data_IF_760227056611
#
_entry.id   IF_760227056611
#
_cell.length_a   1.000
_cell.length_b   1.000
_cell.length_c   1.000
_cell.angle_alpha   90.00
_cell.angle_beta   90.00
_cell.angle_gamma   90.00
#
_symmetry.space_group_name_H-M   'P 1'
#
loop_
_entity.id
_entity.type
_entity.pdbx_description
1 polymer ?
#
# COMPACT_ATOMS: atom_id res chain seq x y z
N UNK A 1 -15.46 9.37 11.06
CA UNK A 1 -15.81 10.05 9.58
C UNK A 1 -16.69 9.15 8.43
N UNK A 2 -16.04 7.42 8.24
CA UNK A 2 -17.62 6.90 7.44
C UNK A 2 -18.30 6.67 8.36
N UNK A 3 -18.45 6.84 9.35
CA UNK A 3 -19.77 6.04 10.43
C UNK A 3 -20.79 7.65 10.16
N UNK A 4 -20.04 8.82 10.11
CA UNK A 4 -20.67 9.85 10.31
C UNK A 4 -21.55 10.09 8.72
N UNK A 5 -20.95 10.14 7.56
CA UNK A 5 -21.09 9.64 6.44
C UNK A 5 -22.39 8.56 5.89
N UNK A 6 -22.23 6.93 6.66
CA UNK A 6 -23.28 6.48 7.09
C UNK A 6 -24.60 6.63 7.58
N UNK A 7 -24.23 7.43 8.76
CA UNK A 7 -25.47 8.27 9.08
C UNK A 7 -26.22 9.40 8.53
N UNK A 8 -25.69 9.90 7.77
CA UNK A 8 -25.99 10.89 6.77
C UNK A 8 -26.80 10.66 5.49
N UNK A 9 -26.03 9.53 5.27
CA UNK A 9 -26.98 8.64 4.03
C UNK A 9 -28.15 8.00 4.62
N UNK A 10 -28.04 7.47 5.27
CA UNK A 10 -29.37 6.78 6.19
C UNK A 10 -30.69 7.85 6.16
N UNK A 11 -29.88 8.87 6.60
CA UNK A 11 -31.11 9.90 6.79
C UNK A 11 -31.76 10.63 5.40
N UNK A 12 -30.44 10.85 4.69
CA UNK A 12 -31.07 11.97 2.92
C UNK A 12 -30.53 11.04 1.66
N UNK A 13 -30.31 9.79 1.69
CA UNK A 13 -30.09 8.85 0.95
C UNK A 13 -28.85 8.54 0.47
N UNK A 14 -29.27 7.70 -0.33
CA UNK A 14 -28.14 6.49 -0.51
C UNK A 14 -27.10 7.54 -1.18
N UNK A 15 -26.78 8.34 -1.72
CA UNK A 15 -26.63 9.53 -2.86
C UNK A 15 -26.35 10.57 -2.65
N UNK A 16 -25.45 11.20 -1.82
CA UNK A 16 -25.53 12.58 -1.68
C UNK A 16 -24.17 13.39 -1.46
N UNK A 17 -24.13 14.61 -2.46
CA UNK A 17 -23.33 15.54 -2.83
C UNK A 17 -22.93 16.35 -1.40
N UNK A 18 -21.80 16.29 -1.32
CA UNK A 18 -21.38 16.86 -0.09
C UNK A 18 -20.24 18.32 -0.29
N UNK A 19 -20.19 19.57 0.09
CA UNK A 19 -19.29 20.02 -0.21
C UNK A 19 -18.61 20.08 1.15
N UNK A 20 -16.89 19.91 0.50
CA UNK A 20 -15.78 19.39 2.00
C UNK A 20 -14.74 20.76 1.31
N UNK A 21 -15.26 22.11 2.18
CA UNK A 21 -14.55 23.28 1.62
C UNK A 21 -14.89 23.58 0.32
N UNK A 22 -14.03 23.82 -0.44
CA UNK A 22 -14.05 24.50 -2.24
C UNK A 22 -14.63 23.12 -2.97
N UNK A 23 -14.43 22.10 -2.16
CA UNK A 23 -14.27 20.76 -2.90
C UNK A 23 -16.08 20.14 -2.94
N UNK A 24 -16.44 19.35 -4.15
CA UNK A 24 -17.42 18.99 -4.32
C UNK A 24 -17.31 17.53 -3.78
N UNK A 25 -18.21 17.18 -2.97
CA UNK A 25 -18.17 15.21 -2.73
C UNK A 25 -18.72 14.78 -2.93
N UNK A 26 -19.15 13.42 -3.58
CA UNK A 26 -20.20 12.85 -4.05
C UNK A 26 -20.24 11.35 -3.11
N UNK A 27 -20.58 11.09 -2.19
CA UNK A 27 -21.09 10.28 -0.99
C UNK A 27 -21.95 8.95 -1.82
N UNK A 28 -21.60 7.77 -2.12
CA UNK A 28 -22.29 6.55 -2.58
C UNK A 28 -22.43 5.50 -1.62
N UNK A 29 -23.10 5.05 -0.82
CA UNK A 29 -23.66 4.19 0.03
C UNK A 29 -24.59 2.88 -0.49
N UNK A 30 -24.66 3.25 -1.63
CA UNK A 30 -25.90 1.80 -2.28
C UNK A 30 -25.07 0.78 -2.62
N UNK A 31 -25.18 -0.47 -2.53
CA UNK A 31 -24.30 -1.27 -4.03
C UNK A 31 -24.91 -1.37 -5.37
N UNK A 32 -26.07 -0.96 -5.00
CA UNK A 32 -26.47 -0.68 -7.05
C UNK A 32 -25.77 0.53 -7.45
N UNK A 33 -25.82 1.39 -6.86
CA UNK A 33 -25.28 2.89 -7.12
C UNK A 33 -23.55 2.65 -7.28
N UNK A 34 -23.16 1.85 -6.34
CA UNK A 34 -21.66 1.87 -6.66
C UNK A 34 -20.98 0.74 -7.96
N UNK A 35 -21.84 -0.49 -7.92
CA UNK A 35 -21.78 -1.16 -9.15
C UNK A 35 -21.79 -0.36 -10.50
N UNK A 36 -23.23 0.96 -10.61
CA UNK A 36 -22.98 2.14 -11.75
C UNK A 36 -21.90 2.84 -11.73
N UNK A 37 -21.44 3.42 -10.93
CA UNK A 37 -19.96 3.83 -10.47
C UNK A 37 -18.80 3.43 -11.03
N UNK A 38 -18.79 1.77 -10.71
CA UNK A 38 -17.50 1.08 -10.81
C UNK A 38 -17.60 -0.05 -12.02
N UNK A 39 -18.60 -0.08 -12.59
CA UNK A 39 -19.07 -1.33 -13.73
C UNK A 39 -19.03 0.02 -15.19
N UNK A 40 -19.79 0.34 -14.98
CA UNK A 40 -20.57 1.24 -16.27
C UNK A 40 -19.83 2.28 -16.57
N UNK A 41 -19.78 3.06 -15.59
CA UNK A 41 -18.74 4.38 -15.51
C UNK A 41 -17.48 4.43 -14.94
N UNK A 42 -16.60 3.39 -14.69
CA UNK A 42 -15.56 3.73 -14.38
C UNK A 42 -13.82 4.34 -14.78
N UNK A 43 -14.41 4.29 -15.89
CA UNK A 43 -13.39 5.11 -16.72
C UNK A 43 -13.76 6.67 -15.87
N UNK A 44 -14.92 7.48 -16.20
CA UNK A 44 -15.27 8.63 -15.38
C UNK A 44 -14.81 8.79 -13.65
N UNK A 45 -15.11 7.55 -12.62
CA UNK A 45 -14.77 7.76 -11.36
C UNK A 45 -13.36 7.73 -11.77
N UNK A 46 -12.80 6.61 -12.25
CA UNK A 46 -11.03 6.53 -12.27
C UNK A 46 -9.90 7.93 -11.88
N UNK A 47 -10.64 8.77 -12.35
CA UNK A 47 -9.80 10.22 -12.00
C UNK A 47 -9.65 10.11 -10.41
N UNK A 48 -8.65 11.10 -10.04
CA UNK A 48 -7.82 11.30 -8.87
C UNK A 48 -8.01 13.12 -8.89
N UNK A 49 -8.32 13.22 -7.70
CA UNK A 49 -8.43 14.40 -7.42
C UNK A 49 -7.07 14.90 -7.00
N UNK A 50 -6.70 16.05 -7.51
CA UNK A 50 -5.28 17.04 -7.77
C UNK A 50 -5.38 17.68 -6.11
N UNK A 51 -5.33 16.65 -5.16
CA UNK A 51 -4.75 16.65 -3.85
C UNK A 51 -3.44 17.47 -3.42
N UNK A 52 -2.85 18.30 -2.70
CA UNK A 52 -1.48 18.44 -2.25
C UNK A 52 -0.23 17.35 -1.95
N UNK A 53 -0.88 16.47 -1.33
CA UNK A 53 0.14 15.05 -1.28
C UNK A 53 0.42 14.48 -2.63
N UNK A 54 -0.30 14.76 -3.44
CA UNK A 54 -0.52 14.16 -5.21
C UNK A 54 0.97 14.89 -5.71
N UNK A 55 0.78 16.03 -5.26
CA UNK A 55 2.32 16.63 -5.95
C UNK A 55 3.23 16.50 -5.10
N UNK A 56 3.48 16.29 -3.61
CA UNK A 56 4.89 16.42 -2.63
C UNK A 56 5.25 14.96 -2.51
N UNK A 57 4.15 13.57 -2.53
CA UNK A 57 4.36 13.11 -1.78
C UNK A 57 4.07 11.48 -3.06
N UNK A 58 3.93 11.80 -4.07
CA UNK A 58 3.22 10.73 -5.24
C UNK A 58 3.51 11.29 -6.76
N UNK A 59 5.23 11.66 -6.73
CA UNK A 59 5.41 12.07 -8.08
C UNK A 59 5.53 13.23 -8.68
N UNK A 60 4.62 13.97 -8.39
CA UNK A 60 3.47 15.06 -9.02
C UNK A 60 2.68 13.94 -9.97
N UNK A 61 2.11 13.14 -9.18
CA UNK A 61 0.44 13.03 -9.39
C UNK A 61 1.01 11.21 -10.49
N UNK A 62 2.23 10.87 -10.45
CA UNK A 62 2.63 9.62 -11.16
C UNK A 62 2.84 8.14 -10.47
N UNK A 63 2.61 8.47 -9.13
CA UNK A 63 2.20 7.13 -8.73
C UNK A 63 0.53 6.45 -8.38
N UNK A 64 0.62 5.29 -8.80
CA UNK A 64 -0.58 4.58 -9.22
C UNK A 64 -1.65 5.15 -8.40
N UNK A 65 -1.69 4.93 -7.46
CA UNK A 65 -2.89 5.94 -6.47
C UNK A 65 -3.53 6.56 -6.79
N UNK A 66 -2.47 8.24 -7.61
CA UNK A 66 -2.74 9.40 -7.47
C UNK A 66 -2.93 9.52 -8.86
N UNK A 67 -2.43 8.77 -10.08
CA UNK A 67 -2.18 8.86 -11.10
C UNK A 67 -3.93 9.03 -11.60
N UNK A 68 -4.57 10.05 -12.63
CA UNK A 68 -6.06 9.99 -13.19
C UNK A 68 -5.62 9.25 -14.34
N UNK A 69 -7.23 8.98 -14.55
CA UNK A 69 -7.19 7.71 -15.88
C UNK A 69 -6.57 8.25 -16.72
N UNK A 70 -5.74 7.35 -17.67
CA UNK A 70 -5.17 7.95 -18.83
C UNK A 70 -4.08 6.86 -19.41
N UNK A 71 -3.21 7.32 -20.53
CA UNK A 71 -1.97 6.31 -20.42
C UNK A 71 -1.19 5.85 -19.35
N UNK A 72 -0.70 6.48 -19.19
CA UNK A 72 -0.02 6.62 -18.11
C UNK A 72 -0.16 5.81 -16.96
N UNK A 73 -1.60 6.14 -16.19
CA UNK A 73 -2.18 4.98 -15.14
C UNK A 73 -2.48 3.97 -16.03
N UNK A 74 -2.67 3.74 -17.24
CA UNK A 74 -3.11 2.14 -17.99
C UNK A 74 -1.74 1.13 -17.66
N UNK A 75 -0.61 1.85 -18.13
CA UNK A 75 0.77 1.44 -17.96
C UNK A 75 1.09 0.78 -17.21
N UNK A 76 0.56 1.70 -15.83
CA UNK A 76 1.36 1.31 -14.43
C UNK A 76 0.58 0.28 -13.82
N UNK A 77 -0.57 -0.06 -14.12
CA UNK A 77 -1.53 -0.63 -13.87
C UNK A 77 -1.18 -2.05 -14.36
N UNK A 78 -1.15 -2.24 -15.88
CA UNK A 78 -0.62 -3.10 -16.51
C UNK A 78 0.57 -3.45 -15.92
N UNK A 79 1.32 -3.23 -15.86
CA UNK A 79 2.95 -3.39 -15.42
C UNK A 79 3.05 -4.41 -14.11
N UNK A 80 2.36 -3.13 -12.91
CA UNK A 80 2.23 -3.72 -11.13
C UNK A 80 1.26 -4.93 -11.74
N UNK A 81 0.22 -4.74 -12.61
CA UNK A 81 0.13 -6.41 -12.56
C UNK A 81 0.13 -7.51 -13.03
N UNK A 82 1.43 -7.48 -13.73
CA UNK A 82 2.50 -8.40 -14.56
C UNK A 82 3.29 -8.67 -13.56
N UNK A 83 4.02 -7.64 -13.13
CA UNK A 83 5.14 -7.66 -12.56
C UNK A 83 5.14 -8.34 -10.90
N UNK A 84 3.92 -7.77 -10.14
CA UNK A 84 3.89 -8.01 -8.45
C UNK A 84 2.13 -8.92 -7.91
N UNK A 85 1.57 -8.77 -9.18
CA UNK A 85 0.11 -9.34 -8.42
C UNK A 85 -0.30 -10.46 -9.63
N UNK A 86 0.65 -10.92 -10.78
CA UNK A 86 0.65 -11.81 -11.26
C UNK A 86 0.72 -13.18 -10.56
N UNK A 87 -0.08 -14.34 -10.73
CA UNK A 87 -0.20 -15.50 -10.21
C UNK A 87 0.78 -16.10 -10.04
N UNK A 88 1.86 -16.31 -11.03
CA UNK A 88 3.51 -16.81 -10.66
C UNK A 88 4.38 -15.50 -10.01
N UNK A 89 4.03 -14.42 -10.21
CA UNK A 89 5.06 -13.76 -8.71
C UNK A 89 4.64 -13.89 -7.61
N UNK A 90 3.16 -13.80 -7.57
CA UNK A 90 2.78 -14.56 -6.56
C UNK A 90 3.05 -15.83 -5.67
N UNK A 91 3.31 -16.66 -6.18
CA UNK A 91 3.86 -17.56 -5.85
C UNK A 91 5.26 -17.68 -5.73
N UNK A 92 5.69 -17.21 -6.41
CA UNK A 92 7.72 -16.62 -6.19
C UNK A 92 7.65 -16.21 -4.60
N UNK A 93 6.93 -14.99 -4.56
CA UNK A 93 6.77 -14.56 -3.24
C UNK A 93 6.02 -15.35 -2.21
N UNK A 94 5.89 -16.49 -2.25
CA UNK A 94 5.50 -17.68 -1.19
C UNK A 94 6.09 -17.53 -0.19
N UNK A 95 7.60 -17.82 -0.55
CA UNK A 95 8.78 -18.20 0.10
C UNK A 95 8.46 -16.82 0.97
N UNK A 96 8.99 -15.19 0.69
CA UNK A 96 9.29 -14.46 1.27
C UNK A 96 8.10 -14.01 2.29
N UNK A 97 6.86 -14.60 2.25
CA UNK A 97 6.19 -14.50 2.83
C UNK A 97 6.13 -15.47 4.20
N UNK A 98 6.55 -16.93 4.04
CA UNK A 98 6.53 -17.68 4.68
C UNK A 98 7.90 -17.54 5.74
N UNK A 99 9.06 -16.86 5.10
CA UNK A 99 10.40 -16.59 5.89
C UNK A 99 9.66 -15.29 6.86
N UNK A 100 8.92 -13.95 6.62
CA UNK A 100 8.93 -13.12 7.42
C UNK A 100 7.88 -13.37 8.43
N UNK A 101 7.02 -14.78 8.19
CA UNK A 101 6.61 -15.10 9.48
C UNK A 101 6.88 -15.74 10.74
N UNK A 102 7.89 -16.44 10.02
CA UNK A 102 9.12 -17.67 10.40
C UNK A 102 10.18 -16.47 11.84
N UNK A 103 10.49 -15.82 11.02
CA UNK A 103 11.11 -14.76 11.74
C UNK A 103 10.54 -13.86 12.87
N UNK A 104 9.28 -13.45 12.67
CA UNK A 104 8.51 -13.36 13.16
C UNK A 104 8.29 -13.87 14.55
N UNK A 105 8.01 -14.91 14.06
CA UNK A 105 7.40 -15.95 15.56
C UNK A 105 8.74 -16.04 16.25
N UNK A 106 10.12 -16.46 15.59
CA UNK A 106 11.33 -16.90 16.15
C UNK A 106 11.33 -15.59 17.04
N UNK A 107 11.55 -14.22 16.67
CA UNK A 107 11.56 -12.86 16.93
C UNK A 107 10.49 -13.02 19.14
N UNK A 108 9.27 -13.30 18.51
CA UNK A 108 8.22 -13.56 19.54
C UNK A 108 8.76 -14.57 20.66
N UNK A 109 9.43 -15.61 19.98
CA UNK A 109 9.37 -17.08 21.03
C UNK A 109 10.40 -16.49 21.82
N UNK A 110 11.87 -16.23 21.23
CA UNK A 110 13.08 -15.42 22.22
C UNK A 110 13.01 -14.14 23.11
N UNK A 111 11.95 -13.37 22.44
CA UNK A 111 11.07 -12.46 23.64
C UNK A 111 10.01 -13.18 24.90
N UNK A 112 10.01 -14.24 24.63
CA UNK A 112 8.93 -15.45 25.63
C UNK A 112 9.51 -15.84 26.57
N UNK A 113 11.02 -16.36 25.93
CA UNK A 113 11.76 -17.32 26.89
C UNK A 113 11.74 -17.05 28.24
N UNK A 114 12.04 -15.80 28.96
CA UNK A 114 12.23 -15.50 30.31
C UNK A 114 11.28 -14.79 30.79
N UNK A 115 9.96 -15.09 30.26
CA UNK A 115 8.75 -13.93 30.41
C UNK A 115 7.74 -15.20 30.67
N UNK A 116 6.88 -15.13 31.57
CA UNK A 116 5.94 -16.03 31.99
C UNK A 116 4.88 -15.58 31.20
N UNK A 117 4.55 -14.47 31.30
CA UNK A 117 3.04 -13.47 30.75
C UNK A 117 3.81 -12.50 29.78
N UNK A 118 3.45 -12.61 28.35
CA UNK A 118 4.10 -11.58 27.47
C UNK A 118 2.79 -10.74 26.80
N UNK A 119 2.72 -9.47 26.71
CA UNK A 119 1.88 -8.60 25.89
C UNK A 119 2.43 -8.17 24.86
N UNK A 120 1.50 -8.33 23.79
CA UNK A 120 1.99 -8.21 22.63
C UNK A 120 1.08 -6.92 21.10
N UNK A 121 2.07 -6.03 21.15
CA UNK A 121 0.89 -5.33 20.26
C UNK A 121 0.88 -5.29 18.98
N UNK A 122 -0.29 -6.20 18.61
CA UNK A 122 -0.40 -6.78 17.84
C UNK A 122 -0.88 -5.88 16.34
N UNK A 123 -0.94 -4.95 16.30
CA UNK A 123 -1.12 -3.89 15.28
C UNK A 123 0.36 -3.49 14.92
N UNK A 124 1.44 -3.27 15.49
CA UNK A 124 3.05 -3.23 15.25
C UNK A 124 3.09 -4.25 14.77
N UNK A 125 3.09 -5.70 15.62
CA UNK A 125 3.62 -6.76 14.51
C UNK A 125 3.00 -7.05 12.65
N UNK A 126 1.62 -6.30 13.07
CA UNK A 126 1.24 -6.95 11.77
C UNK A 126 1.47 -6.04 10.41
N UNK A 127 2.01 -4.74 11.36
CA UNK A 127 2.60 -3.56 10.47
C UNK A 127 4.12 -4.06 9.91
N UNK A 128 4.83 -4.26 11.10
CA UNK A 128 6.25 -4.51 10.64
C UNK A 128 6.24 -5.66 9.57
N UNK A 129 5.45 -6.97 9.79
CA UNK A 129 5.43 -7.85 9.46
C UNK A 129 4.96 -7.86 7.59
N UNK A 130 3.82 -6.72 7.32
CA UNK A 130 3.48 -6.10 6.28
C UNK A 130 4.27 -5.57 5.37
N UNK A 131 5.41 -4.47 5.95
CA UNK A 131 6.16 -3.90 5.91
C UNK A 131 7.55 -4.57 5.04
N UNK A 132 7.89 -5.36 6.08
CA UNK A 132 8.81 -6.43 5.22
C UNK A 132 8.67 -6.89 4.58
N UNK A 133 7.23 -7.48 4.28
CA UNK A 133 7.00 -8.76 3.05
C UNK A 133 7.04 -7.66 1.93
N UNK A 134 6.31 -6.50 1.94
CA UNK A 134 6.18 -5.75 0.78
C UNK A 134 7.32 -5.48 0.45
N UNK A 135 8.36 -4.73 1.36
CA UNK A 135 9.69 -4.50 1.37
C UNK A 135 10.81 -5.48 0.15
N UNK A 136 10.58 -6.22 1.19
CA UNK A 136 11.60 -7.44 0.39
C UNK A 136 10.75 -7.92 -1.37
N UNK A 137 9.70 -7.95 -0.91
CA UNK A 137 8.65 -8.44 -3.29
C UNK A 137 9.27 -6.94 -3.42
N UNK A 138 9.50 -6.27 -3.38
CA UNK A 138 10.06 -4.96 -4.12
C UNK A 138 11.84 -5.09 -4.41
N UNK A 139 12.66 -5.04 -3.28
CA UNK A 139 14.00 -4.85 -3.60
C UNK A 139 14.15 -6.44 -2.99
N UNK A 140 13.52 -7.07 -3.52
CA UNK A 140 14.44 -8.76 -3.47
C UNK A 140 15.14 -9.20 -1.97
N UNK A 141 15.93 -9.52 -2.12
CA UNK A 141 17.09 -10.67 -1.47
C UNK A 141 18.17 -9.19 -0.60
N UNK A 142 18.13 -8.42 -1.07
CA UNK A 142 19.68 -7.37 -0.38
C UNK A 142 18.89 -6.93 1.04
N UNK A 143 17.53 -6.34 1.52
CA UNK A 143 17.00 -5.92 2.49
C UNK A 143 17.60 -7.28 3.98
N UNK A 144 17.37 -8.57 3.50
CA UNK A 144 18.21 -9.80 4.32
C UNK A 144 18.98 -9.62 4.50
N UNK A 145 20.11 -9.14 3.87
CA UNK A 145 21.81 -9.31 3.86
C UNK A 145 21.77 -7.95 5.10
N UNK A 146 21.45 -6.48 5.09
CA UNK A 146 21.24 -5.17 5.73
C UNK A 146 20.86 -5.54 7.00
N UNK A 147 19.79 -5.96 7.07
CA UNK A 147 18.86 -6.53 8.92
C UNK A 147 20.06 -7.52 9.36
N UNK A 148 20.60 -8.53 8.68
CA UNK A 148 21.78 -9.23 9.42
C UNK A 148 22.82 -8.74 9.32
N UNK A 149 23.29 -7.41 8.98
CA UNK A 149 24.30 -6.54 9.89
C UNK A 149 23.94 -5.64 10.94
N UNK A 150 22.88 -5.11 10.70
CA UNK A 150 21.86 -4.05 11.35
C UNK A 150 21.68 -4.98 12.91
N UNK A 151 21.00 -6.05 13.12
CA UNK A 151 20.87 -7.36 13.77
C UNK A 151 22.26 -7.33 15.08
N UNK A 152 23.63 -7.21 14.09
CA UNK A 152 24.73 -7.61 14.58
C UNK A 152 25.02 -6.46 15.54
N UNK A 153 24.72 -5.09 15.32
CA UNK A 153 25.09 -4.18 15.53
C UNK A 153 24.08 -3.27 16.97
N UNK A 154 23.15 -3.99 17.43
CA UNK A 154 21.98 -3.45 18.36
C UNK A 154 21.69 -2.13 17.88
N UNK A 155 20.62 -1.72 17.27
CA UNK A 155 20.10 -0.64 16.84
C UNK A 155 18.94 -1.31 16.26
N UNK A 156 18.04 -0.77 17.20
CA UNK A 156 16.27 -1.20 16.95
C UNK A 156 15.36 -0.63 15.79
N UNK A 157 14.70 -1.21 16.09
CA UNK A 157 13.12 -1.11 15.21
C UNK A 157 13.65 0.22 14.02
N UNK A 158 13.75 -0.07 13.03
CA UNK A 158 13.64 0.66 11.66
C UNK A 158 12.35 2.35 11.71
N UNK A 159 12.84 2.82 11.83
CA UNK A 159 12.55 4.40 12.32
C UNK A 159 11.15 4.66 11.49
N UNK A 160 10.28 5.46 11.91
CA UNK A 160 9.02 5.83 10.93
C UNK A 160 9.90 6.71 9.79
N UNK A 161 10.36 6.93 9.53
CA UNK A 161 11.37 7.88 8.51
C UNK A 161 12.33 7.22 7.42
N UNK A 162 12.83 6.16 7.86
CA UNK A 162 13.57 5.30 7.50
C UNK A 162 12.40 4.27 6.68
N UNK A 163 11.27 3.69 7.13
CA UNK A 163 9.72 3.41 6.62
C UNK A 163 9.33 4.08 5.27
N UNK A 164 9.37 5.86 5.89
CA UNK A 164 9.09 6.19 4.53
C UNK A 164 9.84 6.48 3.31
N UNK A 165 11.29 6.47 3.78
CA UNK A 165 12.11 6.72 2.36
C UNK A 165 12.50 5.54 2.07
N UNK A 166 11.86 4.03 2.08
CA UNK A 166 11.84 2.89 1.67
C UNK A 166 10.64 3.22 0.60
N UNK A 167 10.00 3.55 1.37
CA UNK A 167 8.49 3.38 0.52
C UNK A 167 8.21 4.25 -0.74
N UNK A 168 9.20 5.64 -0.41
CA UNK A 168 9.31 6.54 -1.59
C UNK A 168 10.53 5.68 -2.48
N UNK A 169 11.44 5.25 -2.01
CA UNK A 169 12.34 3.96 -3.26
C UNK A 169 11.59 3.16 -3.83
N UNK A 170 10.84 2.68 -2.79
CA UNK A 170 9.93 1.51 -3.61
C UNK A 170 9.14 1.93 -4.87
N UNK A 171 8.72 3.36 -4.76
CA UNK A 171 7.87 3.95 -5.71
C UNK A 171 9.03 4.13 -6.98
N UNK A 172 9.87 5.06 -6.29
CA UNK A 172 10.82 4.86 -7.72
C UNK A 172 11.16 3.80 -8.74
N UNK A 173 11.03 2.36 -7.84
CA UNK A 173 11.88 1.38 -8.20
C UNK A 173 10.95 0.67 -9.43
N UNK A 174 9.38 1.02 -8.61
CA UNK A 174 8.59 0.81 -9.60
C UNK A 174 8.37 1.37 -11.04
N UNK A 175 7.99 3.44 -10.75
CA UNK A 175 9.22 3.89 -12.20
C UNK A 175 10.34 3.19 -12.91
N UNK A 176 11.05 2.83 -12.28
CA UNK A 176 12.42 2.23 -13.30
C UNK A 176 12.02 0.66 -14.23
N UNK A 177 10.95 0.15 -13.11
CA UNK A 177 10.93 -0.96 -14.21
C UNK A 177 9.43 -0.48 -15.49
N UNK A 178 9.04 0.40 -15.10
CA UNK A 178 8.11 0.86 -16.31
C UNK A 178 8.83 1.97 -17.27
N UNK A 179 10.20 2.55 -17.01
CA UNK A 179 10.71 3.37 -17.94
C UNK A 179 11.62 2.35 -18.67
N UNK A 180 11.63 1.31 -18.12
CA UNK A 180 12.82 0.34 -19.07
C UNK A 180 11.72 -0.42 -20.18
N UNK A 181 10.67 -0.79 -19.64
CA UNK A 181 9.82 -1.47 -21.15
C UNK A 181 9.10 -0.64 -21.53
N UNK A 182 8.83 0.88 -21.58
CA UNK A 182 8.39 1.93 -22.81
C UNK A 182 9.78 2.18 -24.13
N UNK A 183 10.84 1.75 -23.73
CA UNK A 183 11.95 2.31 -24.67
C UNK A 183 12.52 1.18 -24.96
N UNK A 184 11.74 0.35 -25.05
CA UNK A 184 12.04 -0.84 -26.51
C UNK A 184 11.21 -1.16 -27.64
#
# INVERSE_FOLDING_TARGET
>A
MYRSLGDLCTKYGDVLLLRFGTHKVLVVSSPSAVKECFTKNDIIFSNRPRLIAGEHLHYNYRAIGFSSYGDHWRNLRRVTSMELFSTSRLNKFSIIRQEEVQLLLKKLFQESVDVKEMRVNLSSLFMELTFNIVLRMIAGNAHKQDRNLCDNHGLGNVTSSQQSEAMQKTVVDIEAVVEYDVGG
#
